data_IF_130528106752
#
_entry.id   IF_130528106752
#
_cell.length_a   1.000
_cell.length_b   1.000
_cell.length_c   1.000
_cell.angle_alpha   90.00
_cell.angle_beta   90.00
_cell.angle_gamma   90.00
#
_symmetry.space_group_name_H-M   'P 1'
#
loop_
_entity.id
_entity.type
_entity.pdbx_description
1 polymer ?
#
# COMPACT_ATOMS: atom_id res chain seq x y z
N UNK A 1 -28.14 19.33 -0.97
CA UNK A 1 -27.35 20.65 -0.94
C UNK A 1 -25.93 20.17 -1.54
N UNK A 2 -25.48 20.99 -2.73
CA UNK A 2 -24.31 20.45 -2.54
C UNK A 2 -23.71 21.03 -2.43
N UNK A 3 -22.62 19.99 -1.55
CA UNK A 3 -21.22 19.93 -0.45
C UNK A 3 -20.11 21.23 -1.30
N UNK A 4 -20.26 21.81 -0.48
CA UNK A 4 -18.84 22.84 -0.97
C UNK A 4 -17.78 22.29 -0.46
N UNK A 5 -16.89 22.43 -1.79
CA UNK A 5 -15.79 21.63 -2.26
C UNK A 5 -14.63 22.45 -1.02
N UNK A 6 -13.78 21.80 -0.44
CA UNK A 6 -12.86 22.39 0.02
C UNK A 6 -11.13 22.41 -0.57
N UNK A 7 -10.72 22.94 -1.05
CA UNK A 7 -9.93 22.94 -2.22
C UNK A 7 -8.04 22.68 -1.14
N UNK A 8 -7.20 22.45 -1.98
CA UNK A 8 -6.07 21.78 -1.72
C UNK A 8 -5.45 22.85 -0.18
N UNK A 9 -5.55 24.37 -0.93
CA UNK A 9 -4.85 25.20 0.05
C UNK A 9 -5.74 25.95 0.75
N UNK A 10 -7.10 25.57 0.91
CA UNK A 10 -7.92 26.41 1.60
C UNK A 10 -7.61 25.78 3.17
N UNK A 11 -7.84 27.25 4.20
CA UNK A 11 -8.18 27.30 5.63
C UNK A 11 -9.30 26.20 5.78
N UNK A 12 -9.60 25.20 7.01
CA UNK A 12 -10.32 25.11 7.50
C UNK A 12 -10.17 24.90 9.03
N UNK A 13 -11.50 25.55 9.57
CA UNK A 13 -12.03 26.07 10.98
C UNK A 13 -11.45 24.97 11.76
N UNK A 14 -11.05 24.77 12.46
CA UNK A 14 -10.86 23.62 13.52
C UNK A 14 -12.06 22.97 14.11
N UNK A 15 -13.05 23.02 14.14
CA UNK A 15 -14.56 22.42 14.27
C UNK A 15 -14.49 21.60 12.95
N UNK A 16 -13.98 21.52 12.40
CA UNK A 16 -14.03 20.60 10.73
C UNK A 16 -12.90 19.97 10.82
N UNK A 17 -12.25 20.65 11.02
CA UNK A 17 -10.56 20.12 10.71
C UNK A 17 -9.98 18.70 11.29
N UNK A 18 -10.48 18.58 13.16
CA UNK A 18 -10.42 17.60 13.75
C UNK A 18 -10.94 16.69 13.18
N UNK A 19 -12.50 16.57 12.86
CA UNK A 19 -13.07 15.20 12.17
C UNK A 19 -12.98 14.79 11.03
N UNK A 20 -12.26 15.52 10.27
CA UNK A 20 -12.21 15.39 8.51
C UNK A 20 -10.52 14.71 8.75
N UNK A 21 -9.53 15.34 9.89
CA UNK A 21 -8.83 14.12 9.77
C UNK A 21 -8.87 13.40 10.50
N UNK A 22 -9.17 13.19 11.98
CA UNK A 22 -9.71 11.03 12.34
C UNK A 22 -10.37 10.46 11.08
N UNK A 23 -11.30 11.52 10.07
CA UNK A 23 -11.68 10.32 8.87
C UNK A 23 -10.36 10.05 8.14
N UNK A 24 -9.97 10.76 8.04
CA UNK A 24 -8.67 10.17 7.01
C UNK A 24 -7.71 9.37 7.68
N UNK A 25 -7.40 9.96 8.80
CA UNK A 25 -7.05 8.44 9.52
C UNK A 25 -6.92 7.38 9.80
N UNK A 26 -8.70 7.31 9.75
CA UNK A 26 -9.05 5.95 10.49
C UNK A 26 -9.35 4.96 8.78
N UNK A 27 -9.63 6.14 7.71
CA UNK A 27 -9.43 5.77 6.24
C UNK A 27 -8.32 4.22 5.72
N UNK A 28 -7.11 4.70 6.78
CA UNK A 28 -6.03 3.70 6.00
C UNK A 28 -5.30 2.81 7.58
N UNK A 29 -6.54 2.88 8.71
CA UNK A 29 -6.04 1.94 9.91
C UNK A 29 -5.90 0.77 9.44
N UNK A 30 -6.67 0.10 8.77
CA UNK A 30 -6.43 -1.28 8.20
C UNK A 30 -5.57 -1.87 7.48
N UNK A 31 -4.90 -1.30 6.88
CA UNK A 31 -3.60 -1.42 6.35
C UNK A 31 -2.20 -1.12 7.73
N UNK A 32 -2.42 -0.39 8.04
CA UNK A 32 -1.94 0.22 9.28
C UNK A 32 -1.79 -0.83 10.29
N UNK A 33 -2.21 -1.31 10.41
CA UNK A 33 -2.52 -2.80 11.63
C UNK A 33 -2.61 -3.97 10.37
N UNK A 34 -2.52 -4.72 9.47
CA UNK A 34 -2.53 -5.32 8.34
C UNK A 34 -0.95 -5.64 8.38
N UNK A 35 -0.30 -4.57 7.99
CA UNK A 35 1.26 -4.67 7.03
C UNK A 35 2.57 -4.65 8.49
N UNK A 36 2.07 -3.86 9.68
CA UNK A 36 3.08 -4.60 10.99
C UNK A 36 3.02 -5.75 11.63
N UNK A 37 1.68 -6.56 11.39
CA UNK A 37 1.38 -7.60 12.17
C UNK A 37 1.90 -8.82 11.14
N UNK A 38 1.75 -8.58 9.99
CA UNK A 38 2.37 -9.50 8.68
C UNK A 38 3.94 -9.46 8.87
N UNK A 39 4.32 -8.53 9.05
CA UNK A 39 6.36 -8.56 9.52
C UNK A 39 6.40 -8.48 10.91
N UNK A 40 5.50 -8.99 11.95
CA UNK A 40 5.85 -8.92 13.60
C UNK A 40 6.29 -8.15 13.87
N UNK A 41 6.02 -6.15 13.54
CA UNK A 41 6.58 -5.74 14.32
C UNK A 41 5.66 -5.02 14.68
N UNK A 42 6.26 -3.85 15.42
CA UNK A 42 5.24 -2.85 16.51
C UNK A 42 4.44 -1.72 15.65
N UNK A 43 2.90 -2.14 15.51
CA UNK A 43 2.10 -0.99 14.89
C UNK A 43 2.73 0.50 15.18
N UNK A 44 3.24 0.87 16.27
CA UNK A 44 3.27 2.59 16.95
C UNK A 44 4.35 2.75 15.70
N UNK A 45 5.52 2.02 15.48
CA UNK A 45 6.47 2.59 14.19
C UNK A 45 6.12 2.41 13.00
N UNK A 46 4.92 1.83 12.74
CA UNK A 46 4.61 2.06 11.08
C UNK A 46 3.45 3.50 11.63
N UNK A 47 2.60 3.74 12.38
CA UNK A 47 1.95 4.92 12.30
C UNK A 47 2.70 6.05 12.78
N UNK A 48 3.83 6.15 13.43
CA UNK A 48 5.08 7.29 13.59
C UNK A 48 5.48 7.74 11.81
N UNK A 49 5.72 6.13 10.92
CA UNK A 49 6.58 6.81 10.17
C UNK A 49 5.10 7.46 9.25
N UNK A 50 4.02 6.76 8.92
CA UNK A 50 2.92 7.56 8.30
C UNK A 50 3.00 8.77 8.44
N UNK A 51 3.09 9.42 9.82
CA UNK A 51 2.45 10.45 9.91
C UNK A 51 3.23 11.31 10.00
N UNK A 52 4.92 10.82 9.93
CA UNK A 52 6.34 12.00 9.44
C UNK A 52 6.32 11.73 8.22
N UNK A 53 6.26 10.18 7.30
CA UNK A 53 6.04 10.82 5.98
C UNK A 53 5.33 11.31 4.88
N UNK A 54 3.62 11.67 5.91
CA UNK A 54 3.05 12.81 4.89
C UNK A 54 3.29 14.15 5.27
N UNK A 55 3.53 14.60 6.18
CA UNK A 55 4.84 15.31 6.56
C UNK A 55 5.58 15.83 5.96
N UNK A 56 6.51 15.02 5.20
CA UNK A 56 7.42 15.35 4.49
C UNK A 56 7.13 15.09 3.26
N UNK A 57 5.96 14.47 2.77
CA UNK A 57 5.29 14.61 1.36
C UNK A 57 4.74 15.83 1.35
N UNK A 58 3.95 16.58 2.43
CA UNK A 58 3.45 18.01 2.40
C UNK A 58 4.55 18.76 2.31
N UNK A 59 5.82 18.90 2.56
CA UNK A 59 6.83 19.85 2.66
C UNK A 59 7.38 19.57 1.21
N UNK A 60 7.85 18.90 0.93
CA UNK A 60 8.64 18.83 -0.38
C UNK A 60 7.67 19.23 -1.72
N UNK A 61 6.65 18.38 -1.45
CA UNK A 61 5.19 19.04 -2.29
C UNK A 61 4.51 20.25 -2.59
N UNK A 62 5.78 21.09 -1.07
CA UNK A 62 5.24 22.67 -1.29
C UNK A 62 3.65 23.00 -0.73
N UNK A 63 3.01 22.00 -0.39
CA UNK A 63 1.58 22.12 0.07
C UNK A 63 0.40 21.79 -1.18
N UNK A 64 1.19 21.66 -2.24
CA UNK A 64 0.43 21.45 -3.47
C UNK A 64 -0.85 20.37 -3.48
N UNK A 65 0.16 19.13 -3.17
CA UNK A 65 -0.30 17.52 -3.75
C UNK A 65 -0.82 17.32 -2.39
N UNK A 66 -2.06 16.98 -2.14
CA UNK A 66 -2.86 16.27 -1.02
C UNK A 66 -2.44 14.42 -0.99
N UNK A 67 -2.12 14.39 -0.34
CA UNK A 67 -1.71 12.84 -0.30
C UNK A 67 -1.35 12.53 1.24
N UNK A 68 -2.00 11.14 1.90
CA UNK A 68 -1.83 11.01 2.67
C UNK A 68 -1.08 9.54 2.76
N UNK A 69 0.35 9.20 3.21
CA UNK A 69 1.45 8.38 3.02
C UNK A 69 0.86 7.08 4.22
N UNK A 70 0.65 6.01 3.97
CA UNK A 70 0.90 4.38 4.67
C UNK A 70 2.09 3.64 3.96
N UNK A 71 1.40 1.86 4.50
CA UNK A 71 2.32 1.25 4.78
C UNK A 71 2.16 0.59 3.36
N UNK A 72 2.90 0.77 2.20
CA UNK A 72 3.15 0.03 1.33
C UNK A 72 2.41 -1.50 0.90
N UNK A 73 1.61 -1.84 0.34
CA UNK A 73 1.63 -3.31 -0.11
C UNK A 73 2.36 -4.24 -0.70
N UNK A 74 2.84 -3.08 -1.91
CA UNK A 74 3.68 -3.78 -2.90
C UNK A 74 5.32 -4.39 -2.48
N UNK A 75 5.41 -4.10 -0.86
CA UNK A 75 6.75 -4.81 -0.65
C UNK A 75 6.29 -5.63 0.33
N UNK A 76 5.35 -6.09 0.63
CA UNK A 76 5.07 -7.40 1.45
C UNK A 76 5.78 -8.41 0.70
N UNK A 77 5.41 -8.77 -0.19
CA UNK A 77 5.50 -10.22 -0.71
C UNK A 77 7.26 -10.11 -0.87
N UNK A 78 8.49 -9.17 -1.34
CA UNK A 78 9.54 -9.51 -1.46
C UNK A 78 10.41 -8.97 -0.13
N UNK A 79 8.92 -8.30 0.98
CA UNK A 79 10.06 -7.75 1.90
C UNK A 79 9.85 -9.07 3.14
N UNK A 80 8.71 -9.48 2.95
CA UNK A 80 8.65 -10.93 4.04
C UNK A 80 9.22 -12.07 3.80
N UNK A 81 9.87 -12.47 2.46
CA UNK A 81 11.23 -13.17 1.74
C UNK A 81 12.07 -12.93 2.28
N UNK A 82 12.58 -11.57 2.43
CA UNK A 82 13.92 -11.04 2.87
C UNK A 82 13.82 -11.98 4.62
N UNK A 83 13.05 -10.92 4.83
CA UNK A 83 12.58 -10.87 6.67
C UNK A 83 12.51 -12.09 6.97
N UNK A 84 12.00 -13.44 6.27
CA UNK A 84 11.98 -14.83 6.76
C UNK A 84 13.57 -15.85 6.58
N UNK A 85 14.08 -14.86 5.96
CA UNK A 85 15.46 -15.71 5.47
C UNK A 85 16.66 -15.20 5.94
N UNK A 86 16.62 -13.47 5.88
CA UNK A 86 17.50 -12.98 6.91
C UNK A 86 17.28 -12.24 8.10
N UNK A 87 15.80 -11.93 8.16
CA UNK A 87 15.26 -11.14 9.77
C UNK A 87 15.01 -10.11 9.15
N UNK A 88 14.23 -8.89 9.70
CA UNK A 88 13.64 -8.04 9.13
C UNK A 88 14.31 -6.94 9.09
N UNK A 89 15.56 -6.59 10.05
CA UNK A 89 16.72 -5.46 9.89
C UNK A 89 17.27 -5.58 8.27
N UNK A 90 17.42 -6.70 7.62
CA UNK A 90 17.85 -6.84 6.14
C UNK A 90 16.87 -6.58 5.27
N UNK A 91 15.56 -6.48 5.51
CA UNK A 91 14.67 -5.95 4.97
C UNK A 91 14.51 -4.43 5.18
N UNK A 92 14.36 -3.95 5.90
CA UNK A 92 14.57 -2.25 6.29
C UNK A 92 15.80 -1.65 5.19
N UNK A 93 17.20 -2.29 5.00
CA UNK A 93 18.47 -2.54 4.26
C UNK A 93 18.38 -2.55 3.02
N UNK A 94 17.65 -3.40 2.14
CA UNK A 94 16.30 -3.44 1.23
C UNK A 94 15.61 -2.08 1.11
N UNK A 95 14.73 -1.81 1.84
CA UNK A 95 14.29 -0.26 1.19
C UNK A 95 14.72 0.72 1.44
N UNK A 96 15.74 1.24 2.34
CA UNK A 96 16.05 1.87 2.58
C UNK A 96 16.74 2.36 1.03
N UNK A 97 17.72 1.41 0.36
CA UNK A 97 18.39 1.13 -0.82
C UNK A 97 17.45 1.76 -1.79
N UNK A 98 16.20 1.08 -2.02
CA UNK A 98 15.51 0.86 -2.94
C UNK A 98 14.53 2.84 -2.79
N UNK A 99 14.73 2.81 -1.59
CA UNK A 99 13.86 5.21 -1.61
C UNK A 99 14.89 5.28 -2.28
N UNK A 100 16.27 5.11 -2.18
CA UNK A 100 17.37 5.98 -2.81
C UNK A 100 17.37 5.76 -4.23
N UNK A 101 16.75 5.07 -4.51
CA UNK A 101 17.40 4.65 -5.81
C UNK A 101 15.95 5.19 -6.46
N UNK A 102 14.99 5.17 -5.98
CA UNK A 102 13.59 5.73 -5.86
C UNK A 102 13.80 7.38 -6.44
N UNK A 103 14.23 8.21 -5.13
CA UNK A 103 14.80 9.47 -5.65
C UNK A 103 15.71 9.51 -6.53
N UNK A 104 16.51 8.92 -6.94
CA UNK A 104 17.08 9.19 -8.17
C UNK A 104 16.01 8.74 -9.58
N UNK A 105 15.25 8.34 -9.50
CA UNK A 105 14.05 7.69 -10.72
C UNK A 105 13.62 9.06 -10.44
N UNK A 106 12.68 9.82 -9.69
CA UNK A 106 12.65 10.75 -9.47
C UNK A 106 12.99 12.25 -10.27
N UNK A 107 14.63 12.17 -9.98
CA UNK A 107 15.37 12.97 -10.36
C UNK A 107 15.86 12.80 -12.16
N UNK A 108 15.33 11.74 -12.69
CA UNK A 108 15.87 11.26 -13.90
C UNK A 108 14.21 11.79 -14.74
N UNK A 109 12.76 11.24 -13.71
CA UNK A 109 11.84 11.44 -14.40
C UNK A 109 11.88 13.21 -14.94
N UNK A 110 12.33 14.12 -13.37
CA UNK A 110 12.60 15.50 -13.42
C UNK A 110 13.47 16.16 -14.90
N UNK A 111 14.48 15.39 -15.52
CA UNK A 111 15.07 16.01 -16.48
C UNK A 111 14.57 14.93 -18.04
N UNK A 112 13.93 13.84 -17.74
CA UNK A 112 13.92 12.41 -18.73
C UNK A 112 12.27 12.77 -19.43
N UNK A 113 11.44 13.62 -18.77
CA UNK A 113 9.77 13.42 -18.53
C UNK A 113 9.12 11.35 -17.64
N UNK A 114 8.23 11.22 -18.25
CA UNK A 114 7.42 10.11 -17.92
C UNK A 114 7.45 8.55 -19.35
N UNK A 115 7.24 9.13 -20.14
CA UNK A 115 7.41 8.71 -21.68
C UNK A 115 8.35 7.69 -21.32
N UNK A 116 9.72 7.23 -21.01
CA UNK A 116 10.03 5.68 -20.91
C UNK A 116 9.42 5.05 -20.03
N UNK A 117 8.66 5.38 -19.22
CA UNK A 117 7.98 4.31 -17.92
C UNK A 117 7.38 3.41 -18.99
N UNK A 118 6.78 4.27 -19.67
CA UNK A 118 5.48 3.39 -20.67
C UNK A 118 5.99 2.62 -21.96
N UNK A 119 7.45 2.73 -22.14
CA UNK A 119 8.17 1.19 -22.51
C UNK A 119 8.71 0.76 -22.03
N UNK A 120 9.35 0.74 -21.28
CA UNK A 120 9.47 0.02 -19.84
C UNK A 120 8.21 -1.02 -19.14
N UNK A 121 6.98 -0.16 -18.63
CA UNK A 121 6.21 -0.98 -18.24
C UNK A 121 4.68 -0.44 -18.52
N UNK A 122 4.12 -0.32 -19.52
CA UNK A 122 2.93 -0.21 -20.55
C UNK A 122 2.08 -0.70 -19.60
N UNK A 123 0.63 0.02 -19.95
CA UNK A 123 -0.69 -0.55 -18.81
C UNK A 123 -1.10 -1.95 -18.92
N UNK A 124 -0.44 -2.61 -20.11
CA UNK A 124 -1.05 -4.12 -20.60
C UNK A 124 -0.17 -5.20 -18.99
N UNK A 125 1.44 -4.33 -18.71
CA UNK A 125 2.44 -5.32 -17.97
C UNK A 125 1.92 -4.64 -16.69
N UNK A 126 1.67 -3.29 -16.42
CA UNK A 126 1.27 -2.63 -15.02
C UNK A 126 -0.10 -3.09 -14.30
N UNK A 127 -1.37 -3.33 -15.26
CA UNK A 127 -2.17 -3.41 -14.39
C UNK A 127 -2.44 -5.03 -13.73
N UNK A 128 -1.60 -5.74 -14.90
CA UNK A 128 -1.26 -7.29 -14.11
C UNK A 128 -0.36 -7.35 -12.87
N UNK A 129 0.92 -6.67 -12.91
CA UNK A 129 1.50 -6.60 -11.61
C UNK A 129 1.14 -5.74 -10.64
N UNK A 130 0.42 -5.15 -10.62
CA UNK A 130 -0.39 -4.46 -9.46
C UNK A 130 -1.40 -5.03 -8.60
N UNK A 131 -2.32 -5.80 -9.67
CA UNK A 131 -3.22 -6.91 -9.42
C UNK A 131 -2.99 -8.56 -8.76
N UNK A 132 -1.47 -8.49 -8.72
CA UNK A 132 -0.31 -9.78 -8.42
C UNK A 132 -0.17 -9.24 -6.98
N UNK A 133 -0.19 -7.94 -6.92
CA UNK A 133 0.15 -7.57 -5.21
C UNK A 133 -0.99 -8.64 -4.39
N UNK A 134 -2.31 -7.56 -4.65
CA UNK A 134 -3.11 -8.45 -3.61
C UNK A 134 -3.16 -10.13 -4.04
N UNK A 135 -3.06 -10.62 -5.38
CA UNK A 135 -3.70 -11.94 -5.89
C UNK A 135 -2.65 -12.95 -4.90
N UNK A 136 -1.38 -12.34 -4.82
CA UNK A 136 -0.47 -13.42 -4.25
C UNK A 136 -0.86 -13.48 -2.78
N UNK A 137 -0.94 -12.70 -2.19
CA UNK A 137 -1.21 -12.89 -0.69
C UNK A 137 -2.42 -13.16 -0.50
N UNK A 138 -3.61 -13.77 -1.00
CA UNK A 138 -4.82 -14.59 -1.24
C UNK A 138 -4.47 -15.99 -0.16
N UNK A 139 -3.44 -16.39 -0.36
CA UNK A 139 -2.93 -17.73 0.77
C UNK A 139 -2.47 -17.25 2.00
N UNK A 140 -1.96 -16.16 2.57
CA UNK A 140 -1.07 -15.81 3.37
C UNK A 140 -2.81 -14.89 4.18
N UNK A 141 -3.45 -14.68 3.53
CA UNK A 141 -4.56 -14.11 4.13
C UNK A 141 -5.37 -15.43 5.03
N UNK A 142 -6.04 -16.54 3.48
CA UNK A 142 -6.73 -17.61 4.61
C UNK A 142 -5.86 -18.35 5.32
N UNK A 143 -4.48 -18.37 5.65
CA UNK A 143 -3.34 -18.98 6.43
C UNK A 143 -3.86 -17.99 8.23
N UNK A 144 -3.42 -17.04 7.94
CA UNK A 144 -3.74 -16.25 8.94
C UNK A 144 -5.37 -16.10 9.47
N UNK A 145 -5.95 -16.42 8.76
CA UNK A 145 -7.60 -16.71 9.71
C UNK A 145 -7.86 -17.85 9.95
N UNK A 146 -6.89 -18.81 9.58
CA UNK A 146 -6.91 -20.17 10.55
C UNK A 146 -7.63 -21.25 9.35
N UNK A 147 -7.66 -20.84 8.37
CA UNK A 147 -9.12 -21.39 7.30
C UNK A 147 -8.03 -22.71 6.28
N UNK A 148 -7.07 -22.99 6.64
CA UNK A 148 -5.89 -23.46 5.84
C UNK A 148 -5.03 -24.74 6.90
N UNK A 149 -5.75 -24.54 8.64
CA UNK A 149 -5.09 -25.57 9.25
C UNK A 149 -5.49 -26.87 8.83
N UNK A 150 -4.66 -27.71 9.21
CA UNK A 150 -4.83 -29.17 9.97
C UNK A 150 -6.66 -29.69 10.23
N UNK A 151 -6.96 -29.00 11.23
CA UNK A 151 -7.97 -28.97 12.17
C UNK A 151 -8.41 -27.40 12.18
N UNK A 152 -9.29 -27.22 11.36
CA UNK A 152 -9.98 -25.79 11.32
C UNK A 152 -11.04 -25.85 12.75
N UNK A 153 -10.59 -24.74 13.47
CA UNK A 153 -11.67 -23.79 14.75
C UNK A 153 -12.49 -23.25 13.94
N UNK A 154 -14.09 -23.76 14.68
CA UNK A 154 -15.07 -23.16 13.89
C UNK A 154 -14.85 -21.51 14.85
N UNK A 155 -14.97 -21.76 16.00
CA UNK A 155 -14.18 -19.92 16.35
C UNK A 155 -13.78 -19.27 15.71
N UNK A 156 -12.39 -19.68 14.89
CA UNK A 156 -11.82 -19.03 13.72
C UNK A 156 -13.00 -18.42 12.61
N UNK A 157 -13.02 -19.42 12.40
CA UNK A 157 -14.61 -19.37 11.25
C UNK A 157 -15.69 -18.24 11.17
N UNK A 158 -16.29 -18.58 12.40
CA UNK A 158 -17.09 -17.24 13.02
C UNK A 158 -16.65 -16.14 12.66
N UNK A 159 -15.38 -15.74 13.72
CA UNK A 159 -14.74 -14.53 13.99
C UNK A 159 -14.41 -13.78 12.36
N UNK A 160 -13.77 -14.90 11.37
CA UNK A 160 -13.47 -14.46 10.28
C UNK A 160 -14.61 -14.04 9.29
N UNK A 161 -15.52 -14.92 9.32
CA UNK A 161 -17.29 -14.44 8.72
C UNK A 161 -17.62 -13.38 9.24
N UNK A 162 -17.70 -13.01 10.67
CA UNK A 162 -18.66 -11.72 10.97
C UNK A 162 -17.38 -10.39 10.46
N UNK A 163 -16.05 -10.70 10.35
CA UNK A 163 -15.33 -9.71 10.20
C UNK A 163 -15.02 -9.30 8.99
N UNK A 164 -15.46 -10.67 7.66
CA UNK A 164 -15.35 -10.15 6.07
C UNK A 164 -17.03 -9.69 6.10
N UNK A 165 -17.61 -10.45 6.38
CA UNK A 165 -19.17 -10.31 6.03
C UNK A 165 -19.44 -8.32 6.62
N UNK A 166 -19.19 -8.18 7.58
CA UNK A 166 -19.06 -6.59 8.16
C UNK A 166 -18.20 -5.97 6.99
N UNK A 167 -17.27 -6.19 6.66
CA UNK A 167 -15.78 -5.43 6.09
C UNK A 167 -16.91 -5.03 4.38
N UNK A 168 -17.53 -6.28 4.22
CA UNK A 168 -18.36 -6.52 2.30
C UNK A 168 -19.08 -5.76 2.56
N UNK A 169 -20.50 -6.01 3.49
CA UNK A 169 -22.15 -5.27 3.59
C UNK A 169 -21.67 -3.63 4.08
N UNK A 170 -20.27 -3.52 4.93
CA UNK A 170 -20.38 -2.36 5.27
C UNK A 170 -20.00 -1.05 4.09
N UNK A 171 -19.21 -1.41 3.07
CA UNK A 171 -18.92 -1.06 1.83
C UNK A 171 -19.98 -0.13 1.10
N UNK A 172 -21.12 -1.18 1.48
CA UNK A 172 -22.36 -0.92 0.16
C UNK A 172 -23.33 -0.34 1.51
N UNK A 173 -23.50 -0.98 2.82
CA UNK A 173 -24.59 0.01 2.85
C UNK A 173 -24.65 0.63 4.03
N UNK A 174 -22.77 1.24 4.55
CA UNK A 174 -22.59 2.19 5.33
C UNK A 174 -22.53 3.46 4.34
N UNK A 175 -23.54 4.92 4.84
CA UNK A 175 -23.37 6.10 4.93
C UNK A 175 -22.74 7.25 4.92
N UNK A 176 -22.59 7.82 4.48
CA UNK A 176 -21.95 9.87 5.53
C UNK A 176 -20.65 9.08 5.96
N UNK A 177 -19.95 9.37 7.43
CA UNK A 177 -19.21 9.30 8.15
C UNK A 177 -18.47 7.54 7.92
N UNK A 178 -19.29 6.61 7.97
CA UNK A 178 -19.26 5.33 8.56
C UNK A 178 -18.79 4.87 7.25
N UNK A 179 -19.38 5.05 6.08
CA UNK A 179 -18.68 4.45 4.78
C UNK A 179 -17.32 4.97 4.42
N UNK A 180 -16.34 5.52 4.85
CA UNK A 180 -15.39 5.99 4.77
C UNK A 180 -14.61 4.88 5.31
N UNK A 181 -15.46 4.48 6.72
CA UNK A 181 -14.43 3.88 7.66
C UNK A 181 -14.48 2.28 7.89
N UNK A 182 -15.35 1.37 7.04
CA UNK A 182 -15.72 0.14 6.90
C UNK A 182 -15.40 -0.74 7.52
N UNK A 183 -13.52 -0.89 7.14
CA UNK A 183 -12.46 -1.70 7.59
C UNK A 183 -12.62 -1.48 8.83
N UNK A 184 -12.74 -0.21 9.88
CA UNK A 184 -12.29 -0.42 10.93
C UNK A 184 -13.38 -0.61 11.83
N UNK A 185 -14.68 -0.41 11.44
CA UNK A 185 -15.78 -0.95 12.20
C UNK A 185 -15.72 -2.41 12.02
N UNK A 186 -15.02 -3.24 10.73
CA UNK A 186 -15.56 -4.52 10.76
C UNK A 186 -14.35 -5.07 11.56
N UNK A 187 -13.03 -4.95 12.00
CA UNK A 187 -12.31 -4.54 12.75
C UNK A 187 -12.99 -4.71 14.48
N UNK A 188 -13.35 -3.77 14.25
CA UNK A 188 -14.45 -3.55 15.53
C UNK A 188 -15.45 -4.64 16.14
N UNK A 189 -16.11 -5.18 15.03
CA UNK A 189 -17.05 -5.82 14.98
C UNK A 189 -16.48 -7.70 15.18
N UNK A 190 -15.50 -7.70 14.64
CA UNK A 190 -14.52 -8.85 14.62
C UNK A 190 -13.98 -9.12 16.43
N UNK A 191 -13.18 -8.12 16.45
CA UNK A 191 -12.81 -8.26 17.97
C UNK A 191 -13.96 -8.63 18.63
N UNK A 192 -14.89 -7.65 18.49
CA UNK A 192 -16.02 -7.87 19.46
C UNK A 192 -16.78 -9.47 19.42
N UNK A 193 -16.65 -10.43 18.33
CA UNK A 193 -17.11 -11.62 17.95
C UNK A 193 -16.11 -12.74 18.44
N UNK A 194 -14.67 -12.05 18.41
CA UNK A 194 -13.57 -12.48 19.37
C UNK A 194 -13.28 -12.65 20.77
N UNK A 195 -14.06 -11.94 21.63
CA UNK A 195 -14.31 -12.07 22.92
C UNK A 195 -15.46 -12.42 22.80
N UNK A 196 -16.69 -12.80 22.17
CA UNK A 196 -17.40 -13.80 22.77
C UNK A 196 -17.14 -14.69 22.73
N UNK A 197 -15.99 -15.10 21.37
CA UNK A 197 -15.93 -16.91 21.05
C UNK A 197 -14.58 -17.17 22.19
N UNK A 198 -14.07 -16.24 23.00
CA UNK A 198 -13.35 -16.53 24.42
C UNK A 198 -11.88 -16.92 23.94
N UNK A 199 -11.74 -15.94 22.85
CA UNK A 199 -10.28 -15.94 22.47
C UNK A 199 -9.51 -15.00 22.42
N UNK A 200 -9.47 -14.15 22.76
CA UNK A 200 -8.90 -12.88 23.45
C UNK A 200 -8.03 -12.83 24.40
N UNK A 201 -7.34 -12.62 24.56
CA UNK A 201 -5.96 -12.31 26.09
C UNK A 201 -5.74 -10.99 25.95
N UNK A 202 -6.01 -10.35 26.90
CA UNK A 202 -5.64 -8.61 27.19
C UNK A 202 -4.56 -8.38 28.20
N UNK A 203 -4.34 -9.71 28.98
CA UNK A 203 -2.58 -9.46 29.88
C UNK A 203 -1.89 -8.52 29.06
N UNK A 204 -1.66 -8.44 27.76
CA UNK A 204 -0.59 -7.71 26.97
C UNK A 204 -0.97 -6.00 27.17
N UNK A 205 -2.24 -5.46 27.49
CA UNK A 205 -3.14 -4.64 27.65
C UNK A 205 -2.91 -4.47 28.59
N UNK A 206 -3.43 -4.65 29.37
CA UNK A 206 -3.16 -4.61 30.82
C UNK A 206 -1.79 -4.09 31.18
N UNK A 207 -0.79 -4.93 31.09
CA UNK A 207 0.77 -4.23 30.93
C UNK A 207 1.58 -3.56 30.43
N UNK A 208 0.91 -2.68 29.36
CA UNK A 208 1.35 -1.97 28.84
C UNK A 208 1.53 -0.92 29.26
N UNK A 209 2.03 0.15 29.41
CA UNK A 209 2.38 1.63 29.88
C UNK A 209 1.19 2.39 29.11
N UNK A 210 1.02 3.35 29.12
CA UNK A 210 -0.26 4.07 28.36
C UNK A 210 1.05 5.29 27.52
N UNK A 211 1.60 5.65 27.72
CA UNK A 211 2.48 6.41 26.82
C UNK A 211 3.82 5.25 26.94
N UNK A 212 4.13 4.79 26.21
CA UNK A 212 5.42 4.42 25.09
C UNK A 212 5.95 4.55 24.10
N UNK A 213 7.89 4.75 23.70
CA UNK A 213 8.43 4.78 22.61
C UNK A 213 8.04 4.04 21.57
N UNK A 214 7.91 4.51 20.34
CA UNK A 214 7.55 3.34 18.97
C UNK A 214 9.31 2.64 19.50
N UNK A 215 9.70 1.52 18.84
CA UNK A 215 10.50 0.24 18.91
C UNK A 215 11.19 0.84 17.24
N UNK A 216 12.57 1.33 17.80
CA UNK A 216 13.26 1.86 16.54
C UNK A 216 14.01 0.60 16.46
N UNK A 217 14.34 0.50 14.89
CA UNK A 217 15.53 -1.05 14.90
C UNK A 217 16.57 0.06 13.83
N UNK A 218 17.54 -0.33 13.53
CA UNK A 218 18.61 -0.31 12.79
C UNK A 218 18.66 -0.82 11.23
N UNK A 219 18.50 -0.53 9.79
CA UNK A 219 18.87 -1.27 8.90
C UNK A 219 19.99 -1.91 8.62
N UNK A 220 20.08 -2.88 8.32
CA UNK A 220 21.54 -4.03 7.84
C UNK A 220 21.28 -4.74 6.35
N UNK A 221 22.72 -4.22 6.18
CA UNK A 221 22.53 -4.15 4.43
C UNK A 221 23.18 -6.07 4.17
N UNK A 222 22.60 -5.95 2.94
CA UNK A 222 22.47 -7.51 2.50
C UNK A 222 22.31 -7.84 0.86
N UNK A 223 23.90 -7.89 -0.12
CA UNK A 223 23.60 -7.26 -1.94
C UNK A 223 21.98 -8.46 -1.78
N UNK A 224 21.84 -9.37 -1.96
CA UNK A 224 21.25 -10.70 -1.73
C UNK A 224 19.27 -9.99 -1.46
N UNK A 225 19.53 -9.41 -0.09
CA UNK A 225 18.29 -8.96 0.10
C UNK A 225 18.02 -7.24 -0.59
N UNK A 226 18.68 -6.67 -0.74
CA UNK A 226 18.17 -5.58 -1.84
C UNK A 226 18.28 -5.67 -3.00
N UNK A 227 18.91 -6.67 -3.81
CA UNK A 227 18.60 -7.39 -5.38
C UNK A 227 16.76 -7.98 -5.64
N UNK A 228 16.49 -8.41 -4.08
CA UNK A 228 15.53 -9.09 -3.79
C UNK A 228 13.89 -8.18 -4.22
N UNK A 229 14.97 -7.24 -3.15
CA UNK A 229 13.24 -6.23 -2.80
C UNK A 229 13.48 -4.60 -4.21
N UNK A 230 14.19 -5.07 -4.82
CA UNK A 230 14.86 -3.60 -5.80
C UNK A 230 13.66 -3.84 -7.39
N UNK A 231 13.23 -4.95 -7.80
CA UNK A 231 12.22 -4.86 -8.67
C UNK A 231 10.52 -4.40 -7.66
N UNK A 232 10.42 -3.74 -7.02
CA UNK A 232 9.60 -3.43 -6.76
C UNK A 232 9.76 -1.97 -6.76
N UNK A 233 10.94 -1.27 -7.05
CA UNK A 233 10.44 -0.15 -7.30
C UNK A 233 9.86 0.71 -8.45
N UNK A 234 9.69 0.16 -9.57
CA UNK A 234 9.16 0.22 -10.63
C UNK A 234 7.45 0.07 -10.79
N UNK A 235 7.00 -1.07 -9.98
CA UNK A 235 6.04 -1.13 -9.19
C UNK A 235 5.34 0.25 -8.40
N UNK A 236 5.93 0.59 -7.44
CA UNK A 236 6.15 1.48 -6.81
C UNK A 236 5.75 2.92 -7.43
N UNK A 237 7.08 3.06 -8.22
CA UNK A 237 6.82 4.53 -9.19
C UNK A 237 5.47 4.36 -9.63
N UNK A 238 4.91 3.58 -10.71
CA UNK A 238 4.03 3.16 -11.49
C UNK A 238 2.56 3.50 -10.80
N UNK A 239 2.71 2.77 -9.14
CA UNK A 239 1.51 2.99 -8.39
C UNK A 239 1.19 4.30 -7.85
N UNK A 240 2.52 5.09 -7.75
CA UNK A 240 2.21 6.30 -7.27
C UNK A 240 2.25 7.07 -8.70
N UNK A 241 2.43 7.03 -9.62
CA UNK A 241 1.99 8.17 -10.95
C UNK A 241 0.40 7.64 -11.10
N UNK A 242 -0.26 6.71 -10.96
CA UNK A 242 -1.52 6.47 -10.90
C UNK A 242 -1.76 7.14 -9.87
N UNK A 243 -1.97 7.00 -9.00
CA UNK A 243 -2.44 7.79 -7.63
C UNK A 243 -2.43 9.30 -8.10
N UNK A 244 -1.17 10.30 -8.63
CA UNK A 244 -1.05 11.15 -8.98
C UNK A 244 -2.21 11.83 -10.42
N UNK A 245 -2.24 10.84 -11.00
CA UNK A 245 -3.46 11.07 -12.03
C UNK A 245 -4.55 11.25 -11.37
N UNK A 246 -4.76 10.14 -10.88
CA UNK A 246 -6.23 10.11 -10.43
C UNK A 246 -6.83 11.33 -9.26
N UNK A 247 -5.62 11.82 -8.35
CA UNK A 247 -5.67 12.61 -7.63
C UNK A 247 -5.55 14.04 -8.28
N UNK A 248 -5.23 14.37 -9.23
CA UNK A 248 -5.36 15.54 -9.99
C UNK A 248 -6.78 15.31 -11.16
N UNK A 249 -7.10 14.42 -11.46
CA UNK A 249 -8.73 14.49 -11.78
C UNK A 249 -9.61 14.74 -10.57
N UNK A 250 -9.93 14.48 -9.44
CA UNK A 250 -10.74 14.15 -8.34
C UNK A 250 -9.98 15.88 -7.83
N UNK A 251 -9.09 16.47 -7.86
CA UNK A 251 -8.99 17.95 -7.31
C UNK A 251 -9.21 19.28 -8.34
N UNK A 252 -8.69 18.62 -9.56
CA UNK A 252 -8.75 19.73 -10.84
C UNK A 252 -7.71 20.45 -11.16
N UNK A 253 -6.98 19.58 -10.51
CA UNK A 253 -5.25 20.60 -10.93
C UNK A 253 -4.58 19.91 -11.62
N UNK A 254 -3.70 19.94 -12.60
CA UNK A 254 -2.49 19.13 -12.79
C UNK A 254 -1.46 19.18 -11.88
N UNK A 255 -1.36 17.82 -10.96
CA UNK A 255 -0.32 17.65 -10.34
C UNK A 255 0.90 17.34 -10.79
N UNK A 256 0.85 16.42 -11.92
CA UNK A 256 2.26 16.43 -12.55
C UNK A 256 3.00 17.10 -13.29
N UNK A 257 2.30 18.51 -13.42
CA UNK A 257 2.95 20.07 -13.58
C UNK A 257 3.39 20.44 -12.06
N UNK A 258 2.31 20.79 -11.51
CA UNK A 258 2.37 21.52 -10.26
C UNK A 258 2.05 21.19 -8.87
N UNK A 259 2.73 20.59 -8.03
CA UNK A 259 4.17 20.61 -7.68
C UNK A 259 5.27 19.87 -8.70
N UNK A 260 4.56 19.02 -9.77
CA UNK A 260 5.61 18.34 -10.60
C UNK A 260 5.34 17.22 -9.90
N UNK A 261 5.81 15.83 -10.99
CA UNK A 261 5.21 14.25 -10.64
C UNK A 261 6.57 13.99 -9.86
N UNK A 262 8.22 14.51 -10.26
CA UNK A 262 9.38 14.37 -9.40
C UNK A 262 9.07 15.01 -8.38
N UNK A 263 8.63 15.76 -7.93
CA UNK A 263 8.29 16.18 -6.34
C UNK A 263 7.45 15.02 -5.57
N UNK A 264 6.63 14.64 -6.37
CA UNK A 264 5.75 14.05 -5.46
C UNK A 264 6.52 12.61 -4.77
N UNK A 265 6.89 12.12 -6.11
CA UNK A 265 7.54 11.11 -6.34
C UNK A 265 8.91 10.67 -5.66
N UNK A 266 9.84 12.17 -5.69
CA UNK A 266 10.52 11.99 -4.54
C UNK A 266 10.25 11.77 -3.26
N UNK A 267 9.21 12.93 -2.54
CA UNK A 267 9.23 12.72 -1.32
C UNK A 267 8.56 11.25 -0.91
N UNK A 268 7.85 10.70 -1.98
CA UNK A 268 7.41 9.41 -1.41
C UNK A 268 8.35 8.13 -1.10
N UNK A 269 9.52 8.27 -2.25
CA UNK A 269 10.96 7.20 -1.80
C UNK A 269 11.51 7.93 -0.84
N UNK A 270 11.68 9.45 -0.49
CA UNK A 270 12.54 9.77 0.51
C UNK A 270 11.93 9.18 1.91
N UNK A 271 10.38 9.52 1.94
CA UNK A 271 9.65 9.01 2.78
C UNK A 271 9.89 6.92 3.69
N UNK A 272 10.20 6.77 2.42
CA UNK A 272 10.54 5.05 2.32
C UNK A 272 11.43 4.87 2.89
N UNK A 273 12.74 5.81 2.44
CA UNK A 273 14.12 5.61 2.84
C UNK A 273 14.58 5.93 4.75
N UNK A 274 13.86 7.18 5.05
CA UNK A 274 13.50 7.81 6.14
C UNK A 274 12.65 6.59 7.06
N UNK A 275 11.86 5.86 6.69
CA UNK A 275 11.24 4.87 7.59
C UNK A 275 11.98 3.45 7.53
N UNK A 276 12.71 2.83 6.43
CA UNK A 276 13.63 1.93 6.64
C UNK A 276 15.06 2.35 7.86
N UNK A 277 15.04 3.64 7.50
CA UNK A 277 16.07 4.22 8.57
C UNK A 277 16.06 3.94 9.87
N UNK A 278 14.25 4.26 10.51
CA UNK A 278 13.95 4.06 11.63
C UNK A 278 12.90 2.70 12.05
N UNK A 279 13.26 1.43 11.25
CA UNK A 279 12.66 0.63 11.59
C UNK A 279 11.31 0.44 11.10
N UNK A 280 10.96 1.05 10.29
CA UNK A 280 9.53 0.84 9.88
C UNK A 280 9.48 0.42 8.45
N UNK A 281 8.12 0.07 8.08
CA UNK A 281 8.01 -0.31 6.57
C UNK A 281 7.45 0.42 5.31
N UNK A 282 8.10 0.74 4.40
CA UNK A 282 7.92 1.35 3.15
C UNK A 282 7.15 1.98 3.54
N UNK A 283 6.84 3.46 2.66
CA UNK A 283 5.58 4.21 3.06
C UNK A 283 4.78 4.58 1.35
N UNK A 284 3.97 4.63 0.97
CA UNK A 284 3.64 5.24 -0.45
C UNK A 284 2.35 6.21 -0.38
N UNK A 285 1.67 7.25 -1.32
CA UNK A 285 0.32 7.35 -1.36
C UNK A 285 -0.79 6.26 -1.13
N UNK A 286 -2.18 6.61 -0.70
CA UNK A 286 -2.76 5.53 -0.81
C UNK A 286 -3.94 5.84 -1.15
N UNK A 287 -4.55 5.04 -2.19
CA UNK A 287 -5.73 4.78 -2.96
C UNK A 287 -7.09 5.01 -2.01
N UNK A 288 -6.92 4.86 -0.77
CA UNK A 288 -8.57 5.13 0.20
C UNK A 288 -8.74 6.36 0.80
N UNK A 289 -7.63 7.01 1.06
CA UNK A 289 -7.72 8.41 1.55
C UNK A 289 -7.94 9.41 0.22
N UNK A 290 -7.25 9.05 -1.12
CA UNK A 290 -7.76 9.68 -2.67
C UNK A 290 -9.17 9.32 -2.46
N UNK A 291 -9.63 8.01 -2.06
CA UNK A 291 -10.92 7.57 -2.36
C UNK A 291 -11.81 8.48 -1.21
N UNK A 292 -11.77 9.08 0.05
CA UNK A 292 -12.09 9.94 0.93
C UNK A 292 -12.05 11.10 0.38
N UNK A 293 -11.05 11.76 -0.11
CA UNK A 293 -11.38 12.86 -0.99
C UNK A 293 -12.66 13.09 -2.01
N UNK A 294 -12.46 11.87 -2.80
CA UNK A 294 -13.52 11.85 -3.87
C UNK A 294 -14.61 11.98 -3.44
N UNK A 295 -15.28 11.57 -2.37
CA UNK A 295 -16.52 11.37 -1.50
C UNK A 295 -16.82 12.45 -0.66
N UNK A 296 -15.75 13.20 0.02
CA UNK A 296 -16.15 14.28 0.61
C UNK A 296 -16.14 15.44 0.21
N UNK A 297 -15.43 15.59 -1.03
CA UNK A 297 -15.04 16.61 -1.96
C UNK A 297 -14.10 17.75 -0.89
N UNK A 298 -13.59 17.53 0.31
CA UNK A 298 -12.50 17.83 0.61
C UNK A 298 -10.88 17.54 0.52
N UNK A 299 -10.05 18.27 0.03
CA UNK A 299 -8.56 18.04 -0.54
C UNK A 299 -7.72 19.08 0.09
N UNK A 300 -8.10 19.53 1.54
CA UNK A 300 -7.16 20.51 1.83
C UNK A 300 -6.12 19.83 2.55
N UNK A 301 -4.87 20.19 2.33
CA UNK A 301 -3.50 19.64 2.79
C UNK A 301 -3.23 19.75 4.09
N UNK A 302 -4.28 20.82 4.63
CA UNK A 302 -4.16 20.37 6.59
C UNK A 302 -5.06 19.82 7.19
N UNK A 303 -5.97 19.35 6.48
CA UNK A 303 -6.91 17.68 6.75
C UNK A 303 -5.88 16.72 7.11
N UNK A 304 -4.69 16.36 5.97
CA UNK A 304 -3.91 15.45 5.56
C UNK A 304 -2.95 15.55 6.51
N UNK A 305 -2.47 16.83 6.43
CA UNK A 305 -1.53 17.16 8.03
C UNK A 305 -2.14 17.24 9.50
N UNK A 306 -3.48 17.08 9.51
CA UNK A 306 -4.23 16.98 10.76
C UNK A 306 -4.13 15.53 11.21
N UNK A 307 -4.20 14.66 10.07
CA UNK A 307 -4.17 13.52 10.26
C UNK A 307 -3.21 12.72 10.56
N UNK A 308 -2.10 13.31 9.76
CA UNK A 308 -0.70 12.47 10.17
C UNK A 308 0.11 13.38 11.16
N UNK A 309 -0.40 14.71 12.17
CA UNK A 309 -0.41 14.77 13.60
C UNK A 309 -0.73 13.54 14.53
N UNK A 310 -2.28 13.34 14.13
CA UNK A 310 -2.98 12.50 14.75
C UNK A 310 -2.45 11.04 14.54
N UNK A 311 -1.78 10.43 13.76
CA UNK A 311 -0.92 9.58 13.80
C UNK A 311 0.19 9.77 14.43
N UNK A 312 1.01 10.65 14.55
CA UNK A 312 1.99 10.38 15.36
C UNK A 312 1.55 10.87 16.74
N UNK A 313 0.83 11.03 17.09
CA UNK A 313 0.27 11.20 18.01
C UNK A 313 -0.03 10.12 19.28
N UNK A 314 -0.84 9.09 18.30
CA UNK A 314 -1.14 7.81 18.38
C UNK A 314 -0.35 6.90 18.25
N UNK A 315 1.14 6.99 17.74
CA UNK A 315 2.25 6.16 17.83
C UNK A 315 3.06 6.08 19.30
N UNK A 316 2.75 7.12 20.13
CA UNK A 316 3.11 7.09 21.44
C UNK A 316 2.33 6.58 22.48
N UNK A 317 1.29 6.21 22.35
CA UNK A 317 -0.02 5.37 23.14
C UNK A 317 0.26 3.59 23.03
N UNK A 318 0.79 3.30 24.44
CA UNK A 318 1.78 2.32 24.30
C UNK A 318 0.21 0.85 24.64
N UNK A 319 -0.94 1.68 24.70
CA UNK A 319 -1.77 0.56 25.04
C UNK A 319 -2.65 0.46 23.56
N UNK A 320 -2.60 1.58 22.87
CA UNK A 320 -2.99 1.43 21.23
C UNK A 320 -2.57 0.72 20.60
N UNK A 321 -0.83 0.34 21.09
CA UNK A 321 -0.27 -0.61 19.89
C UNK A 321 -0.67 -1.93 20.39
N UNK A 322 -0.30 -2.09 22.56
CA UNK A 322 -0.80 -3.06 22.36
C UNK A 322 -2.20 -4.14 22.37
N UNK A 323 -3.23 -3.24 22.11
CA UNK A 323 -4.59 -3.27 21.83
C UNK A 323 -4.47 -3.89 20.29
N UNK A 324 -3.93 -3.32 19.38
CA UNK A 324 -3.42 -3.73 18.00
C UNK A 324 -3.10 -5.11 17.88
N UNK A 325 -1.93 -5.05 18.51
CA UNK A 325 -1.13 -6.08 18.80
C UNK A 325 -2.10 -7.41 19.57
N UNK A 326 -3.34 -7.38 19.82
CA UNK A 326 -4.28 -8.43 20.37
C UNK A 326 -5.25 -8.57 19.45
N UNK A 327 -5.05 -7.95 18.26
CA UNK A 327 -6.29 -8.42 16.80
C UNK A 327 -6.14 -9.95 16.65
N UNK A 328 -6.77 -11.18 17.03
CA UNK A 328 -6.55 -12.19 16.75
C UNK A 328 -6.45 -12.62 14.99
N UNK A 329 -5.56 -13.25 14.77
CA UNK A 329 -5.36 -13.83 13.00
C UNK A 329 -7.13 -14.01 12.20
N UNK A 330 -8.00 -14.88 12.89
CA UNK A 330 -8.90 -14.50 12.17
C UNK A 330 -9.66 -13.44 11.76
N UNK A 331 -9.55 -12.03 12.22
CA UNK A 331 -9.68 -10.28 12.35
C UNK A 331 -9.23 -9.96 11.04
N UNK A 332 -7.94 -9.93 11.37
CA UNK A 332 -7.07 -10.05 10.20
C UNK A 332 -6.80 -10.53 9.18
N UNK A 333 -7.31 -11.98 9.42
CA UNK A 333 -7.44 -12.49 7.48
C UNK A 333 -8.60 -12.03 7.25
N UNK A 334 -9.98 -12.10 8.00
CA UNK A 334 -11.10 -11.10 7.19
C UNK A 334 -11.23 -10.25 6.46
N UNK A 335 -10.05 -8.64 7.21
CA UNK A 335 -9.92 -7.52 6.64
C UNK A 335 -9.05 -7.70 5.16
N UNK A 336 -8.33 -8.78 5.47
CA UNK A 336 -7.11 -8.67 4.65
C UNK A 336 -7.80 -9.59 3.27
N UNK A 337 -8.65 -10.39 3.39
CA UNK A 337 -9.74 -10.99 1.97
C UNK A 337 -10.12 -9.89 0.98
N UNK A 338 -10.85 -8.32 2.13
CA UNK A 338 -10.81 -7.53 1.29
C UNK A 338 -9.88 -6.69 0.52
N UNK A 339 -9.14 -6.21 1.33
CA UNK A 339 -8.39 -5.47 0.77
C UNK A 339 -7.25 -5.66 0.07
N UNK A 340 -6.69 -7.19 -0.14
CA UNK A 340 -6.03 -8.01 -1.58
C UNK A 340 -6.81 -7.86 -1.90
N UNK A 341 -8.04 -8.23 -1.60
CA UNK A 341 -9.04 -8.66 -3.49
C UNK A 341 -9.28 -7.31 -3.81
N UNK A 342 -9.42 -5.68 -3.04
CA UNK A 342 -9.45 -4.25 -3.91
C UNK A 342 -8.02 -4.20 -4.53
N UNK A 343 -7.18 -4.40 -3.64
CA UNK A 343 -5.77 -3.98 -4.36
C UNK A 343 -5.93 -5.10 -5.58
N UNK A 344 -5.91 -6.39 -5.60
CA UNK A 344 -6.08 -7.36 -7.24
C UNK A 344 -7.04 -6.42 -8.12
N UNK A 345 -8.79 -5.66 -7.47
CA UNK A 345 -9.01 -5.57 -8.79
C UNK A 345 -9.05 -3.68 -8.79
N UNK A 346 -8.41 -3.22 -8.06
CA UNK A 346 -7.37 -1.80 -8.86
C UNK A 346 -6.18 -2.13 -9.98
N UNK A 347 -5.31 -3.36 -9.75
CA UNK A 347 -5.14 -3.75 -10.87
C UNK A 347 -5.81 -3.52 -12.01
N UNK A 348 -6.58 -4.60 -12.01
CA UNK A 348 -8.10 -4.25 -13.01
C UNK A 348 -8.57 -3.78 -13.84
N UNK A 349 -8.94 -2.71 -12.68
CA UNK A 349 -9.50 -1.00 -13.34
C UNK A 349 -8.70 -0.54 -13.72
N UNK A 350 -7.19 -0.33 -13.62
CA UNK A 350 -6.16 0.36 -14.37
C UNK A 350 -6.21 -0.49 -15.82
N UNK A 351 -5.97 -1.77 -15.99
CA UNK A 351 -6.33 -2.09 -17.66
C UNK A 351 -7.57 -1.73 -18.30
N UNK A 352 -8.52 -1.23 -17.51
CA UNK A 352 -10.64 -0.80 -17.48
C UNK A 352 -10.14 0.27 -18.09
N UNK A 353 -9.48 1.35 -16.85
CA UNK A 353 -9.52 3.03 -16.89
C UNK A 353 -8.92 3.35 -18.55
N UNK A 354 -7.47 2.55 -18.89
CA UNK A 354 -6.98 2.86 -19.71
C UNK A 354 -7.61 2.45 -21.48
N UNK A 355 -8.49 2.10 -21.27
CA UNK A 355 -9.02 1.12 -22.34
C UNK A 355 -8.06 0.49 -23.30
N UNK A 356 -7.44 -1.04 -22.19
CA UNK A 356 -5.96 -1.68 -22.95
C UNK A 356 -7.16 -2.52 -23.88
N UNK A 357 -6.05 -2.48 -25.19
CA UNK A 357 -6.64 -3.40 -26.05
C UNK A 357 -6.42 -5.23 -26.18
N UNK A 358 -6.91 -5.57 -26.05
CA UNK A 358 -7.04 -7.03 -26.34
C UNK A 358 -6.64 -7.84 -27.78
N UNK A 359 -7.62 -6.87 -28.30
CA UNK A 359 -7.61 -7.11 -30.02
C UNK A 359 -5.86 -7.72 -30.45
N UNK A 360 -4.89 -6.83 -29.80
CA UNK A 360 -3.51 -6.56 -29.92
C UNK A 360 -2.98 -8.15 -29.44
N UNK A 361 -2.11 -8.31 -30.32
CA UNK A 361 -1.65 -9.99 -29.70
C UNK A 361 -0.49 -9.33 -28.62
N UNK A 362 0.55 -8.58 -28.64
CA UNK A 362 1.22 -7.79 -27.54
C UNK A 362 0.73 -7.99 -26.15
N UNK A 363 -0.52 -7.39 -26.05
CA UNK A 363 -1.26 -6.79 -24.94
C UNK A 363 -1.82 -8.58 -24.08
N UNK A 364 -2.63 -8.70 -25.43
CA UNK A 364 -2.85 -10.33 -24.60
C UNK A 364 -2.04 -11.24 -23.98
N UNK A 365 -0.80 -11.15 -24.79
CA UNK A 365 0.56 -12.09 -24.51
C UNK A 365 0.87 -11.31 -23.12
N UNK A 366 1.22 -10.24 -23.50
CA UNK A 366 1.85 -9.44 -21.90
C UNK A 366 0.84 -9.76 -20.95
N UNK A 367 -0.43 -9.67 -20.63
CA UNK A 367 -1.05 -9.78 -19.91
C UNK A 367 -1.23 -10.85 -19.17
N UNK A 368 -1.09 -12.04 -20.68
CA UNK A 368 -1.67 -13.54 -19.87
C UNK A 368 -0.08 -13.97 -18.93
N UNK A 369 1.17 -13.76 -19.52
CA UNK A 369 2.35 -14.26 -19.24
C UNK A 369 3.18 -13.71 -17.21
N UNK A 370 2.41 -12.60 -17.43
CA UNK A 370 2.34 -12.04 -16.54
C UNK A 370 1.62 -12.10 -14.94
N UNK A 371 0.40 -12.26 -15.38
CA UNK A 371 -0.62 -13.40 -14.58
C UNK A 371 -0.19 -14.71 -14.16
N UNK A 372 0.29 -15.54 -15.08
CA UNK A 372 0.47 -16.77 -14.94
C UNK A 372 2.00 -16.75 -13.66
N UNK A 373 3.22 -16.40 -14.64
CA UNK A 373 4.08 -16.35 -14.12
C UNK A 373 4.36 -15.65 -12.07
N UNK A 374 3.37 -14.49 -11.66
CA UNK A 374 3.03 -14.45 -10.62
C UNK A 374 2.35 -15.18 -9.33
N UNK A 375 1.52 -16.26 -10.20
CA UNK A 375 0.25 -17.10 -9.70
C UNK A 375 1.16 -18.35 -9.70
N UNK A 376 2.49 -18.41 -10.63
CA UNK A 376 2.33 -20.12 -10.72
C UNK A 376 3.23 -20.91 -9.71
N UNK A 377 3.73 -20.04 -8.69
CA UNK A 377 4.70 -20.35 -7.83
C UNK A 377 5.91 -20.85 -8.22
N UNK A 378 6.48 -20.09 -9.47
CA UNK A 378 7.43 -20.19 -10.26
C UNK A 378 8.50 -19.62 -9.43
N UNK A 379 10.03 -20.11 -9.00
CA UNK A 379 11.12 -19.57 -8.61
C UNK A 379 12.12 -19.59 -9.79
N UNK A 380 13.06 -18.39 -10.13
CA UNK A 380 14.19 -18.32 -10.67
C UNK A 380 15.02 -17.58 -9.54
N UNK A 381 15.94 -18.81 -9.80
CA UNK A 381 17.09 -18.41 -9.23
C UNK A 381 18.67 -18.39 -10.17
N UNK A 382 18.81 -16.74 -9.95
CA UNK A 382 20.11 -16.10 -10.24
C UNK A 382 21.31 -16.07 -9.47
N UNK A 383 21.80 -17.12 -9.33
CA UNK A 383 22.96 -16.86 -8.34
C UNK A 383 22.49 -17.24 -7.20
N UNK A 384 22.84 -16.34 -6.11
CA UNK A 384 22.21 -16.63 -4.40
C UNK A 384 21.00 -15.18 -4.42
N UNK A 385 20.35 -14.72 -5.76
CA UNK A 385 19.00 -13.89 -5.75
C UNK A 385 17.93 -14.93 -5.75
N UNK A 386 16.82 -15.21 -5.54
CA UNK A 386 15.43 -15.48 -5.85
C UNK A 386 14.72 -14.88 -6.22
N UNK A 387 14.41 -14.87 -7.27
CA UNK A 387 12.99 -14.21 -8.17
C UNK A 387 11.79 -14.91 -7.86
N UNK A 388 10.37 -14.43 -7.13
CA UNK A 388 9.28 -15.26 -6.81
C UNK A 388 8.09 -14.39 -7.18
N UNK A 389 7.15 -14.86 -7.54
CA UNK A 389 5.55 -14.14 -7.49
C UNK A 389 6.10 -12.97 -8.73
N UNK A 390 4.87 -11.92 -7.51
CA UNK A 390 4.91 -10.90 -8.27
C UNK A 390 6.24 -10.20 -8.83
N UNK A 391 7.18 -10.70 -8.08
CA UNK A 391 8.86 -9.49 -8.54
C UNK A 391 9.33 -10.42 -9.77
N UNK A 392 9.39 -11.87 -9.64
CA UNK A 392 9.38 -12.30 -11.20
C UNK A 392 8.56 -11.84 -12.09
N UNK A 393 7.19 -11.48 -12.13
CA UNK A 393 6.46 -11.21 -12.79
C UNK A 393 6.84 -9.58 -13.18
N UNK A 394 6.89 -9.17 -12.42
CA UNK A 394 7.59 -7.66 -12.72
C UNK A 394 8.70 -7.71 -13.74
N UNK A 395 9.92 -8.79 -13.09
CA UNK A 395 10.98 -8.34 -14.71
C UNK A 395 10.98 -9.09 -15.53
N UNK A 396 10.13 -9.99 -15.63
CA UNK A 396 9.44 -10.58 -16.72
C UNK A 396 8.68 -9.81 -18.06
N UNK A 397 7.55 -8.76 -16.83
CA UNK A 397 6.99 -7.70 -17.55
C UNK A 397 7.95 -6.57 -18.48
N UNK A 398 9.25 -6.15 -17.88
CA UNK A 398 9.77 -5.53 -17.98
C UNK A 398 10.53 -5.42 -19.22
N UNK A 399 11.39 -7.27 -19.15
CA UNK A 399 11.87 -7.55 -20.14
C UNK A 399 11.39 -7.57 -21.59
N UNK A 400 9.91 -8.12 -21.71
CA UNK A 400 9.05 -8.67 -22.98
C UNK A 400 8.26 -6.92 -23.11
N UNK A 401 8.48 -6.08 -22.48
CA UNK A 401 7.75 -4.93 -23.10
C UNK A 401 8.91 -4.05 -23.40
N UNK A 402 10.04 -4.53 -23.47
CA UNK A 402 10.84 -3.83 -23.91
C UNK A 402 11.72 -4.79 -25.29
N UNK A 403 11.48 -5.99 -25.12
CA UNK A 403 11.77 -6.58 -26.72
C UNK A 403 10.65 -6.18 -27.24
N UNK A 404 9.16 -6.29 -27.57
CA UNK A 404 8.05 -5.47 -27.94
C UNK A 404 8.96 -4.60 -28.26
N UNK A 405 9.19 -3.83 -28.32
CA UNK A 405 9.15 -1.82 -28.00
C UNK A 405 10.65 -2.39 -29.29
N UNK A 406 11.66 -3.25 -29.15
CA UNK A 406 12.43 -3.01 -30.07
C UNK A 406 12.15 -3.91 -31.63
N UNK A 407 11.52 -4.57 -31.20
CA UNK A 407 10.86 -5.66 -32.59
C UNK A 407 9.64 -4.67 -33.68
N UNK A 408 8.92 -3.52 -32.62
CA UNK A 408 8.04 -3.07 -33.21
C UNK A 408 8.76 -2.03 -34.03
N UNK A 409 9.91 -1.15 -33.41
CA UNK A 409 11.10 -0.33 -33.94
C UNK A 409 11.89 -0.95 -35.23
N UNK A 410 12.11 -2.16 -35.25
CA UNK A 410 12.47 -3.11 -36.61
C UNK A 410 11.39 -3.48 -37.48
N UNK A 411 10.14 -2.82 -37.36
CA UNK A 411 8.84 -3.54 -38.11
C UNK A 411 8.99 -4.88 -38.16
N UNK A 412 9.30 -6.04 -37.28
CA UNK A 412 9.16 -6.96 -37.04
C UNK A 412 7.75 -7.71 -36.50
N UNK A 413 6.49 -6.91 -35.96
CA UNK A 413 5.50 -7.14 -35.38
C UNK A 413 4.30 -7.08 -36.00
N UNK A 414 3.58 -7.83 -36.04
CA UNK A 414 2.08 -8.36 -37.03
C UNK A 414 0.97 -7.20 -36.47
N UNK A 415 1.52 -6.36 -35.23
CA UNK A 415 0.50 -5.49 -34.33
C UNK A 415 0.78 -4.12 -35.39
N UNK A 416 0.73 -4.12 -36.00
CA UNK A 416 1.11 -2.86 -37.10
C UNK A 416 -0.85 -1.88 -37.77
#
# INVERSE_FOLDING_TARGET
MERKIIQVEDKVPVNLLIPLSIQHMFAMFGASVLVPFMFGINPAIVLLMNGIGTLLFILITKGKAPAYLGSSFAFLSPGLLVASKFGFQYALGGFVVLGICGMIVALIIHQCGTNWIDIVLPTAAMGPVVALIGLELAGSAASTAGLLDEQIDMKNVIVFLVTLGVAVFGQILFRGFLSVIPILIAIIAGYAAAAACGILDFTAVKEAAFFALPNFQAPKFNLEAILTILPALLLVTSEHIGHQIVTSKIVGKDLLKDPGLHRSLFADFFSTTVSGCLGSVPTTTYGENIGVMAMTKVYSVQVIGGAAVLSICCSFLGKLAALINTIPGPVIGGISFLLYGMIGTSGLRMLVDNQVDYSKSRNLALTSVVFIIGLSGIALNLGNVKLTGMVLACVVAMALSLIFYILDKLHLTNDL
#
